data_IF_575853743732
#
_entry.id   IF_575853743732
#
_cell.length_a   1.000
_cell.length_b   1.000
_cell.length_c   1.000
_cell.angle_alpha   90.00
_cell.angle_beta   90.00
_cell.angle_gamma   90.00
#
_symmetry.space_group_name_H-M   'P 1'
#
loop_
_entity.id
_entity.type
_entity.pdbx_description
1 polymer ?
#
# COMPACT_ATOMS: atom_id res chain seq x y z
N UNK A 1 -11.39 11.23 -19.21
CA UNK A 1 -11.58 12.56 -17.88
C UNK A 1 -10.88 11.65 -16.56
N UNK A 2 -9.91 11.64 -16.14
CA UNK A 2 -9.44 11.60 -14.97
C UNK A 2 -10.16 12.28 -13.89
N UNK A 3 -10.94 12.35 -13.68
CA UNK A 3 -12.03 12.82 -12.17
C UNK A 3 -10.94 13.08 -11.36
N UNK A 4 -10.39 13.72 -10.11
CA UNK A 4 -9.84 13.48 -8.60
C UNK A 4 -10.58 12.35 -8.15
N UNK A 5 -10.10 11.36 -7.39
CA UNK A 5 -10.52 10.48 -6.80
C UNK A 5 -11.35 11.33 -5.84
N UNK A 6 -12.59 10.96 -5.73
CA UNK A 6 -13.51 11.86 -4.39
C UNK A 6 -12.32 11.09 -3.26
N UNK A 7 -12.43 11.74 -1.95
CA UNK A 7 -11.47 11.89 -1.05
C UNK A 7 -11.43 10.70 -0.45
N UNK A 8 -12.86 9.83 -0.49
CA UNK A 8 -13.20 8.77 0.07
C UNK A 8 -12.18 7.62 -0.47
N UNK A 9 -12.33 7.78 -2.40
CA UNK A 9 -11.89 6.61 -2.88
C UNK A 9 -10.12 6.84 -2.95
N UNK A 10 -9.80 7.71 -2.41
CA UNK A 10 -7.90 7.84 -2.27
C UNK A 10 -7.84 7.25 -1.00
N UNK A 11 -8.42 8.03 -0.06
CA UNK A 11 -8.28 6.96 1.59
C UNK A 11 -8.35 5.68 1.33
N UNK A 12 -9.14 4.77 0.65
CA UNK A 12 -9.51 3.38 0.14
C UNK A 12 -8.23 2.84 -0.35
N UNK A 13 -8.02 3.58 -1.85
CA UNK A 13 -7.01 2.99 -2.56
C UNK A 13 -5.54 3.26 -1.86
N UNK A 14 -5.32 4.37 -1.01
CA UNK A 14 -4.20 3.89 -0.02
C UNK A 14 -4.00 3.13 0.95
N UNK A 15 -5.20 2.96 1.81
CA UNK A 15 -5.58 1.51 2.61
C UNK A 15 -5.38 -0.03 1.85
N UNK A 16 -6.20 0.16 0.75
CA UNK A 16 -5.70 -1.04 -0.08
C UNK A 16 -4.30 -1.52 -0.73
N UNK A 17 -3.30 -0.65 -1.16
CA UNK A 17 -2.45 -0.37 -1.45
C UNK A 17 -1.51 -1.11 -0.57
N UNK A 18 -1.86 -0.38 0.80
CA UNK A 18 -0.64 -0.69 1.87
C UNK A 18 -0.90 -2.18 1.86
N UNK A 19 -2.07 -2.63 2.32
CA UNK A 19 -2.55 -4.19 2.50
C UNK A 19 -2.35 -4.94 1.85
N UNK A 20 -2.02 -4.32 -0.04
CA UNK A 20 -1.47 -5.82 -0.71
C UNK A 20 0.03 -5.85 -0.38
N UNK A 21 0.58 -4.42 -0.55
CA UNK A 21 2.17 -4.74 0.07
C UNK A 21 2.46 -5.26 0.97
N UNK A 22 1.80 -5.41 2.02
CA UNK A 22 1.95 -6.03 3.26
C UNK A 22 1.99 -7.62 3.01
N UNK A 23 0.84 -7.88 2.20
CA UNK A 23 0.26 -9.23 2.45
C UNK A 23 1.23 -9.86 1.28
N UNK A 24 1.87 -9.33 0.37
CA UNK A 24 2.89 -10.16 -1.34
C UNK A 24 4.15 -9.85 -0.03
N UNK A 25 4.45 -8.85 0.71
CA UNK A 25 5.66 -8.77 1.69
C UNK A 25 5.62 -9.77 2.52
N UNK A 26 4.92 -10.23 3.58
CA UNK A 26 4.50 -11.56 3.96
C UNK A 26 4.90 -12.75 3.74
N UNK A 27 3.85 -12.50 2.27
CA UNK A 27 4.58 -14.19 1.43
C UNK A 27 6.08 -14.16 0.87
N UNK A 28 6.27 -13.15 0.48
CA UNK A 28 7.79 -13.30 -0.09
C UNK A 28 8.58 -13.22 0.90
N UNK A 29 8.47 -13.50 2.51
CA UNK A 29 9.67 -13.43 3.19
C UNK A 29 10.36 -12.37 2.89
N UNK A 30 10.06 -11.18 2.71
CA UNK A 30 10.44 -9.77 2.94
C UNK A 30 11.10 -9.79 4.47
N UNK A 31 12.64 -8.90 4.20
CA UNK A 31 12.48 -8.47 5.52
C UNK A 31 11.95 -7.41 6.26
N UNK A 32 11.50 -7.53 7.49
CA UNK A 32 10.33 -6.15 8.15
C UNK A 32 11.04 -5.04 7.74
N UNK A 33 12.72 -4.81 7.87
CA UNK A 33 13.06 -3.67 7.95
C UNK A 33 13.17 -3.12 6.13
N UNK A 34 12.80 -4.02 5.51
CA UNK A 34 12.77 -3.49 3.57
C UNK A 34 11.43 -3.42 3.31
N UNK A 35 10.47 -4.06 4.35
CA UNK A 35 8.91 -3.75 4.02
C UNK A 35 8.54 -2.77 4.78
N UNK A 36 9.14 -2.00 6.29
CA UNK A 36 9.04 -0.60 6.43
C UNK A 36 8.95 0.44 5.19
N UNK A 37 10.86 -0.42 4.68
CA UNK A 37 10.99 0.90 4.10
C UNK A 37 10.19 1.55 2.56
N UNK A 38 9.23 0.22 2.60
CA UNK A 38 8.66 0.41 1.05
C UNK A 38 6.77 1.00 1.42
N UNK A 39 6.47 1.04 3.01
CA UNK A 39 4.89 1.42 3.28
C UNK A 39 5.77 3.12 3.95
N UNK A 40 6.64 3.20 4.52
CA UNK A 40 6.81 4.99 4.37
C UNK A 40 7.17 6.00 3.37
N UNK A 41 7.21 5.07 2.17
CA UNK A 41 7.96 5.56 1.34
C UNK A 41 6.02 6.30 0.85
#
# INVERSE_FOLDING_TARGET
MSGLPSPLIENYLREAGFWHVATIGQGCKLDPKLMNALIER
#
